data_IF_577083977513
#
_entry.id   IF_577083977513
#
_cell.length_a   1.000
_cell.length_b   1.000
_cell.length_c   1.000
_cell.angle_alpha   90.00
_cell.angle_beta   90.00
_cell.angle_gamma   90.00
#
_symmetry.space_group_name_H-M   'P 1'
#
loop_
_entity.id
_entity.type
_entity.pdbx_description
1 polymer ?
#
# COMPACT_ATOMS: atom_id res chain seq x y z
N UNK A 1 7.94 -3.99 -35.51
CA UNK A 1 9.22 -3.59 -34.69
C UNK A 1 9.01 -2.20 -33.99
N UNK A 2 9.47 -2.37 -32.99
CA UNK A 2 9.45 -0.99 -32.31
C UNK A 2 10.01 0.35 -32.62
N UNK A 3 9.40 1.19 -32.92
CA UNK A 3 10.00 2.45 -33.33
C UNK A 3 11.36 2.89 -33.15
N UNK A 4 12.55 3.49 -33.63
CA UNK A 4 13.57 3.57 -33.22
C UNK A 4 13.84 4.60 -31.97
N UNK A 5 12.65 5.69 -31.76
CA UNK A 5 12.27 6.63 -30.59
C UNK A 5 11.70 5.56 -29.35
N UNK A 6 11.25 4.81 -29.16
CA UNK A 6 10.88 3.41 -28.48
C UNK A 6 12.27 2.66 -28.26
N UNK A 7 13.13 2.33 -28.49
CA UNK A 7 14.69 1.72 -28.67
C UNK A 7 14.91 2.79 -27.97
N UNK A 8 15.75 3.85 -28.45
CA UNK A 8 15.99 4.99 -27.95
C UNK A 8 15.82 5.26 -25.95
N UNK A 9 14.32 5.39 -26.44
CA UNK A 9 13.49 5.56 -24.86
C UNK A 9 13.82 4.69 -23.73
N UNK A 10 14.02 3.52 -24.16
CA UNK A 10 14.19 1.88 -23.34
C UNK A 10 15.29 1.91 -22.92
N UNK A 11 16.39 2.10 -24.12
CA UNK A 11 17.73 2.31 -23.41
C UNK A 11 18.23 3.43 -21.89
N UNK A 12 17.43 4.49 -22.67
CA UNK A 12 17.97 5.41 -21.31
C UNK A 12 16.90 5.10 -20.20
N UNK A 13 15.74 4.32 -20.48
CA UNK A 13 15.08 3.80 -19.22
C UNK A 13 15.98 3.00 -18.17
N UNK A 14 16.42 2.29 -18.84
CA UNK A 14 16.90 1.33 -18.21
C UNK A 14 18.48 1.25 -17.76
N UNK A 15 19.31 2.27 -18.66
CA UNK A 15 20.49 3.03 -18.02
C UNK A 15 19.77 3.78 -16.61
N UNK A 16 18.58 4.44 -16.54
CA UNK A 16 18.40 5.32 -15.47
C UNK A 16 18.17 4.78 -13.99
N UNK A 17 17.44 3.20 -14.26
CA UNK A 17 16.98 2.45 -13.38
C UNK A 17 16.11 3.44 -12.16
N UNK A 18 15.01 4.02 -12.60
CA UNK A 18 14.16 5.17 -11.71
C UNK A 18 13.50 4.30 -10.56
N UNK A 19 13.03 3.49 -10.83
CA UNK A 19 11.98 2.50 -10.01
C UNK A 19 13.18 2.43 -8.52
N UNK A 20 14.22 1.85 -9.15
CA UNK A 20 15.70 1.75 -7.76
C UNK A 20 16.01 2.80 -7.34
N UNK A 21 16.29 3.77 -8.02
CA UNK A 21 16.50 5.11 -7.42
C UNK A 21 15.60 5.61 -6.46
N UNK A 22 14.25 5.59 -6.70
CA UNK A 22 13.19 6.11 -6.37
C UNK A 22 13.03 5.28 -4.88
N UNK A 23 13.53 3.99 -4.85
CA UNK A 23 13.40 3.05 -3.57
C UNK A 23 14.35 3.99 -2.64
N UNK A 24 15.51 4.00 -2.88
CA UNK A 24 16.29 4.84 -1.84
C UNK A 24 16.62 5.98 -0.89
N UNK A 25 15.55 7.04 -2.24
CA UNK A 25 15.16 7.82 -2.05
C UNK A 25 14.14 8.36 -1.26
N UNK A 26 13.19 7.50 -1.92
CA UNK A 26 11.71 7.22 -0.64
C UNK A 26 12.40 7.14 0.30
N UNK A 27 13.30 5.83 0.50
CA UNK A 27 13.34 5.30 2.17
C UNK A 27 14.17 6.61 3.11
N UNK A 28 15.33 7.71 2.16
CA UNK A 28 15.92 8.74 2.98
C UNK A 28 14.68 9.77 3.13
N UNK A 29 14.03 10.23 2.46
CA UNK A 29 13.30 10.88 2.38
C UNK A 29 12.12 10.83 3.31
N UNK A 30 11.11 9.40 3.03
CA UNK A 30 10.32 9.05 3.90
C UNK A 30 10.72 8.87 5.59
N UNK A 31 11.85 8.26 5.75
CA UNK A 31 12.18 8.20 7.36
C UNK A 31 12.35 9.65 8.23
N UNK A 32 13.82 10.40 7.22
CA UNK A 32 13.65 11.53 7.96
C UNK A 32 12.86 12.56 8.28
N UNK A 33 11.88 13.06 7.06
CA UNK A 33 10.37 13.18 7.19
C UNK A 33 9.31 12.88 8.55
N UNK A 34 9.17 10.97 8.66
CA UNK A 34 8.54 10.47 9.60
C UNK A 34 9.19 10.67 10.87
N UNK A 35 10.63 10.93 10.90
CA UNK A 35 11.43 11.20 12.15
C UNK A 35 11.22 12.63 12.72
N UNK A 36 11.48 13.73 11.97
CA UNK A 36 11.29 15.06 11.76
C UNK A 36 9.98 15.23 12.49
N UNK A 37 8.62 14.83 11.66
CA UNK A 37 7.51 14.77 12.30
C UNK A 37 6.79 14.22 13.73
N UNK A 38 7.78 13.05 13.71
CA UNK A 38 7.72 12.78 15.15
C UNK A 38 8.49 13.62 16.27
N UNK A 39 9.65 13.97 16.05
CA UNK A 39 10.40 14.99 16.81
C UNK A 39 9.11 16.17 17.54
N UNK A 40 8.84 16.70 15.65
CA UNK A 40 7.97 18.08 15.83
C UNK A 40 6.30 17.68 17.12
N UNK A 41 6.02 16.61 17.58
CA UNK A 41 5.23 16.20 17.80
C UNK A 41 5.73 16.73 19.90
N UNK A 42 6.68 15.95 19.66
CA UNK A 42 7.35 16.43 21.09
C UNK A 42 8.12 17.72 21.30
N UNK A 43 8.36 18.19 20.54
CA UNK A 43 9.02 19.56 20.25
C UNK A 43 8.68 20.22 19.04
N UNK A 44 7.94 21.25 19.03
CA UNK A 44 7.75 21.57 17.84
C UNK A 44 8.58 23.54 17.88
N UNK A 45 9.24 23.39 16.90
CA UNK A 45 10.10 24.50 16.82
C UNK A 45 10.40 24.93 15.46
N UNK A 46 11.41 25.68 15.32
CA UNK A 46 11.55 26.56 13.74
C UNK A 46 12.15 25.44 12.98
N UNK A 47 13.16 25.06 13.56
CA UNK A 47 14.21 23.70 12.77
C UNK A 47 12.86 22.53 12.73
N UNK A 48 12.51 22.05 13.06
CA UNK A 48 11.74 20.89 12.89
C UNK A 48 10.28 21.28 12.01
N UNK A 49 9.54 22.16 11.99
CA UNK A 49 9.00 23.08 11.02
C UNK A 49 9.75 23.30 9.42
N UNK A 50 10.69 23.56 9.90
CA UNK A 50 11.44 23.90 8.49
C UNK A 50 11.52 22.30 7.68
N UNK A 51 12.68 21.62 8.47
CA UNK A 51 13.08 19.90 8.09
C UNK A 51 12.07 18.97 7.58
N UNK A 52 10.69 19.21 8.07
CA UNK A 52 9.26 18.57 7.05
C UNK A 52 9.16 19.19 6.40
N UNK A 53 9.01 20.87 6.36
CA UNK A 53 8.68 21.17 4.86
C UNK A 53 9.27 20.65 3.83
N UNK A 54 10.82 20.84 4.04
CA UNK A 54 11.74 20.10 3.02
C UNK A 54 11.22 19.16 2.82
N UNK A 55 10.96 18.01 3.21
CA UNK A 55 11.02 16.90 3.45
C UNK A 55 9.71 16.54 2.45
N UNK A 56 8.93 16.94 2.73
CA UNK A 56 7.51 16.82 2.03
C UNK A 56 7.46 17.44 0.42
N UNK A 57 8.27 18.71 0.13
CA UNK A 57 8.65 19.27 -0.94
C UNK A 57 9.57 18.06 -2.05
N UNK A 58 10.59 17.43 -0.82
CA UNK A 58 11.34 16.45 -1.91
C UNK A 58 10.11 15.09 -2.04
N UNK A 59 9.48 15.14 -1.11
CA UNK A 59 8.55 13.86 -1.23
C UNK A 59 7.58 13.75 -2.88
N UNK A 60 7.29 15.16 -2.62
CA UNK A 60 6.35 15.85 -3.75
C UNK A 60 7.03 15.41 -5.44
N UNK A 61 8.32 15.96 -4.99
CA UNK A 61 9.09 15.92 -6.37
C UNK A 61 9.78 14.03 -6.72
N UNK A 62 9.60 13.58 -6.01
CA UNK A 62 10.08 12.11 -5.93
C UNK A 62 8.08 11.10 -6.55
N UNK A 63 7.69 11.59 -5.79
CA UNK A 63 6.15 11.76 -6.57
C UNK A 63 5.78 12.27 -8.30
N UNK A 64 6.38 13.16 -8.22
CA UNK A 64 5.80 13.20 -9.73
C UNK A 64 7.62 12.71 -10.56
N UNK A 65 8.20 12.09 -10.09
CA UNK A 65 9.57 11.50 -10.73
C UNK A 65 8.88 10.12 -11.00
N UNK A 66 8.36 9.46 -10.01
CA UNK A 66 7.45 8.24 -10.13
C UNK A 66 6.05 8.12 -11.18
N UNK A 67 5.48 8.95 -11.31
CA UNK A 67 4.95 9.21 -12.08
C UNK A 67 4.96 9.60 -13.31
N UNK A 68 6.07 10.17 -13.68
CA UNK A 68 7.02 10.21 -15.29
C UNK A 68 7.80 8.69 -15.36
N UNK A 69 8.08 7.91 -14.71
CA UNK A 69 8.68 6.53 -14.85
C UNK A 69 7.55 5.50 -14.99
N UNK A 70 6.18 5.62 -14.64
CA UNK A 70 5.36 4.73 -14.95
C UNK A 70 4.81 5.55 -16.21
N UNK A 71 4.81 6.76 -16.82
CA UNK A 71 4.45 6.93 -18.39
C UNK A 71 5.61 6.64 -18.82
N UNK A 72 6.60 6.79 -18.54
CA UNK A 72 7.42 6.25 -19.55
C UNK A 72 7.94 5.04 -19.76
N UNK A 73 7.35 4.05 -18.85
CA UNK A 73 7.07 2.54 -18.98
C UNK A 73 5.95 2.22 -19.68
N UNK A 74 4.86 3.25 -19.66
CA UNK A 74 3.66 2.73 -20.47
C UNK A 74 4.08 3.11 -21.99
N UNK A 75 4.70 4.22 -22.68
CA UNK A 75 5.04 4.36 -23.93
C UNK A 75 5.95 3.64 -24.86
N UNK A 76 7.29 2.86 -23.72
CA UNK A 76 8.12 1.64 -23.87
C UNK A 76 7.21 0.62 -24.83
N UNK A 77 6.33 0.15 -23.55
CA UNK A 77 5.45 -1.24 -23.37
C UNK A 77 4.47 -1.41 -24.49
N UNK A 78 3.94 0.08 -24.54
CA UNK A 78 2.68 0.24 -25.49
C UNK A 78 1.16 -0.64 -24.46
N UNK A 79 1.42 -0.88 -23.36
CA UNK A 79 0.61 -1.03 -22.70
C UNK A 79 0.41 -0.48 -20.89
N UNK A 80 -0.61 -0.61 -20.48
CA UNK A 80 -0.40 -0.33 -19.21
C UNK A 80 0.39 -0.48 -18.16
N UNK A 81 0.89 0.69 -17.29
CA UNK A 81 2.36 0.05 -16.40
C UNK A 81 2.02 -0.72 -14.97
N UNK A 82 0.79 -1.92 -15.15
CA UNK A 82 -0.05 -2.24 -14.29
C UNK A 82 -0.63 -3.94 -14.60
N UNK A 83 0.22 -4.14 -15.82
CA UNK A 83 -0.23 -5.07 -16.79
C UNK A 83 0.57 -6.83 -16.17
N UNK A 84 1.47 -6.62 -15.47
CA UNK A 84 2.19 -7.72 -14.93
C UNK A 84 2.45 -7.42 -13.16
N UNK A 85 3.54 -8.60 -12.78
CA UNK A 85 3.60 -8.52 -11.71
C UNK A 85 4.52 -7.29 -10.75
N UNK A 86 5.23 -7.25 -11.79
CA UNK A 86 6.40 -6.50 -11.45
C UNK A 86 5.53 -4.57 -11.81
N UNK A 87 4.83 -4.39 -12.63
CA UNK A 87 3.96 -3.26 -13.08
C UNK A 87 3.16 -3.37 -11.98
N UNK A 88 2.59 -3.74 -11.14
CA UNK A 88 1.59 -4.03 -9.86
C UNK A 88 2.47 -3.35 -8.84
N UNK A 89 3.51 -3.84 -8.61
CA UNK A 89 3.68 -3.75 -7.54
C UNK A 89 4.49 -2.11 -7.43
N UNK A 90 4.98 -1.62 -8.84
CA UNK A 90 5.64 0.07 -8.63
C UNK A 90 4.03 0.43 -8.78
N UNK A 91 2.88 0.74 -9.20
CA UNK A 91 1.57 0.92 -9.43
C UNK A 91 1.17 1.17 -8.08
N UNK A 92 1.52 -0.17 -6.94
CA UNK A 92 0.66 -0.13 -5.53
C UNK A 92 1.89 1.37 -4.78
N UNK A 93 3.42 0.92 -5.11
CA UNK A 93 3.89 2.15 -4.03
C UNK A 93 3.90 3.74 -4.62
N UNK A 94 3.23 3.84 -6.34
CA UNK A 94 2.67 5.07 -7.07
C UNK A 94 1.07 5.17 -6.39
N UNK A 95 0.02 4.36 -5.77
CA UNK A 95 -0.90 4.49 -5.24
C UNK A 95 -1.34 4.98 -3.77
N UNK A 96 0.09 4.21 -3.39
CA UNK A 96 0.13 5.01 -1.72
C UNK A 96 0.65 5.93 -1.81
N UNK A 97 1.48 6.54 -2.69
CA UNK A 97 2.30 7.60 -2.13
C UNK A 97 1.04 8.82 -2.38
N UNK A 98 -0.04 8.92 -3.83
CA UNK A 98 -1.13 9.25 -4.25
C UNK A 98 -2.10 9.70 -3.03
N UNK A 99 -2.64 8.72 -2.46
CA UNK A 99 -3.58 8.51 -1.39
C UNK A 99 -2.88 9.07 -0.04
N UNK A 100 -1.43 8.86 0.25
CA UNK A 100 -0.74 9.40 0.97
C UNK A 100 -1.10 11.72 1.38
N UNK A 101 -0.36 11.75 0.15
CA UNK A 101 -0.57 13.31 -0.41
C UNK A 101 -2.32 14.11 -0.41
N UNK A 102 -2.93 13.12 -1.16
CA UNK A 102 -4.60 13.11 -0.86
C UNK A 102 -4.76 13.74 0.40
N UNK A 103 -4.06 12.98 1.45
CA UNK A 103 -4.37 13.60 2.56
C UNK A 103 -3.53 14.18 3.69
N UNK A 104 -2.61 15.09 2.63
CA UNK A 104 -1.81 15.94 2.83
C UNK A 104 -1.77 17.24 3.63
N UNK A 105 -3.33 17.80 3.51
CA UNK A 105 -4.23 19.13 4.65
C UNK A 105 -4.62 18.16 5.93
N UNK A 106 -4.86 17.23 6.09
CA UNK A 106 -5.01 16.06 7.36
C UNK A 106 -3.97 15.99 8.01
N UNK A 107 -2.83 15.64 7.89
CA UNK A 107 -1.52 15.33 8.52
C UNK A 107 -0.20 15.06 7.66
N UNK A 108 0.25 15.85 8.34
CA UNK A 108 2.30 15.39 7.26
C UNK A 108 2.63 14.04 7.63
N UNK A 109 1.68 13.56 8.97
CA UNK A 109 2.42 12.49 9.30
C UNK A 109 2.23 11.44 8.41
N UNK A 110 1.18 11.37 7.38
CA UNK A 110 0.49 10.53 6.69
C UNK A 110 1.14 10.13 5.29
N UNK A 111 1.53 11.60 5.50
CA UNK A 111 2.73 11.73 3.91
C UNK A 111 3.86 11.26 4.18
N UNK A 112 4.50 11.20 5.51
CA UNK A 112 5.59 10.93 5.60
C UNK A 112 5.62 9.32 5.82
N UNK A 113 4.66 8.62 6.75
CA UNK A 113 3.93 7.05 6.33
C UNK A 113 4.05 6.77 5.02
N UNK A 114 3.21 7.14 4.75
CA UNK A 114 3.00 6.88 3.13
C UNK A 114 4.65 6.58 1.93
N UNK A 115 5.63 7.76 1.77
CA UNK A 115 6.33 7.81 1.31
C UNK A 115 7.72 6.39 2.23
N UNK A 116 7.58 6.63 3.46
CA UNK A 116 8.48 4.93 3.78
C UNK A 116 7.65 3.93 3.43
N UNK A 117 6.11 3.75 3.21
CA UNK A 117 5.55 2.43 2.89
C UNK A 117 6.35 2.67 1.33
N UNK A 118 5.63 3.59 0.34
CA UNK A 118 5.70 3.42 -1.10
C UNK A 118 7.66 3.05 -1.15
N UNK A 119 8.67 3.23 -0.53
CA UNK A 119 9.80 2.60 0.01
C UNK A 119 10.01 1.15 0.34
N UNK A 120 9.17 0.78 1.14
CA UNK A 120 9.48 -0.94 1.21
C UNK A 120 8.87 -1.31 0.10
N UNK A 121 7.78 -1.02 -0.58
CA UNK A 121 6.94 -1.57 -1.79
C UNK A 121 7.86 -1.85 -2.64
N UNK A 122 8.95 -0.73 -3.11
CA UNK A 122 9.68 -0.31 -4.24
C UNK A 122 10.64 -1.42 -3.97
N UNK A 123 11.30 -1.35 -2.71
CA UNK A 123 12.17 -2.51 -1.92
C UNK A 123 12.02 -4.16 -2.75
N UNK A 124 10.80 -4.13 -2.36
CA UNK A 124 9.89 -5.64 -3.00
C UNK A 124 10.27 -5.78 -4.18
N UNK A 125 10.03 -4.79 -4.92
CA UNK A 125 9.90 -5.01 -6.90
C UNK A 125 11.48 -5.38 -6.94
N UNK A 126 12.59 -4.49 -6.10
CA UNK A 126 13.84 -4.60 -6.35
C UNK A 126 14.76 -5.74 -6.06
N UNK A 127 14.31 -6.86 -5.51
CA UNK A 127 15.02 -7.47 -4.40
C UNK A 127 14.99 -8.88 -5.49
N UNK A 128 14.90 -8.80 -6.28
CA UNK A 128 15.09 -10.06 -7.75
C UNK A 128 13.78 -10.87 -7.67
N UNK A 129 12.83 -10.63 -6.53
CA UNK A 129 11.62 -12.04 -6.85
C UNK A 129 10.84 -11.81 -8.01
N UNK A 130 11.09 -10.91 -8.85
CA UNK A 130 10.22 -10.38 -9.93
C UNK A 130 10.45 -9.76 -11.22
N UNK A 131 10.34 -10.04 -12.27
CA UNK A 131 11.62 -9.61 -13.55
C UNK A 131 10.80 -8.29 -13.93
N UNK A 132 11.82 -7.27 -13.80
CA UNK A 132 11.89 -5.88 -13.98
C UNK A 132 11.86 -5.85 -15.91
N UNK A 133 11.84 -6.93 -16.63
CA UNK A 133 11.96 -6.91 -17.82
C UNK A 133 10.64 -6.15 -18.82
N UNK A 134 10.73 -5.47 -19.74
CA UNK A 134 9.94 -5.40 -20.05
C UNK A 134 9.11 -5.94 -21.74
N UNK A 135 8.32 -6.89 -21.39
CA UNK A 135 7.87 -8.03 -22.15
C UNK A 135 6.25 -8.03 -22.74
N UNK A 136 6.28 -8.28 -23.78
CA UNK A 136 5.12 -8.69 -24.53
C UNK A 136 3.81 -9.45 -23.64
N UNK A 137 2.98 -8.99 -23.59
CA UNK A 137 1.99 -9.43 -22.46
C UNK A 137 1.14 -10.46 -23.27
N UNK A 138 0.74 -11.89 -22.43
CA UNK A 138 0.44 -12.72 -22.93
C UNK A 138 -1.19 -12.31 -23.89
N UNK A 139 -1.88 -13.17 -24.33
CA UNK A 139 -2.97 -12.46 -24.80
C UNK A 139 -4.79 -12.63 -24.76
N UNK A 140 -4.16 -13.50 -23.31
CA UNK A 140 -5.32 -13.01 -22.25
C UNK A 140 -5.32 -11.79 -21.82
N UNK A 141 -4.33 -11.27 -21.48
CA UNK A 141 -3.69 -10.07 -20.39
C UNK A 141 -4.40 -8.66 -21.43
N UNK A 142 -4.43 -8.93 -23.22
CA UNK A 142 -4.10 -8.04 -23.83
C UNK A 142 -5.93 -7.54 -24.01
N UNK A 143 -6.40 -7.22 -22.74
CA UNK A 143 -7.61 -6.56 -22.78
C UNK A 143 -8.05 -4.95 -21.96
N UNK A 144 -9.42 -4.76 -22.79
CA UNK A 144 -9.53 -3.32 -22.14
C UNK A 144 -10.03 -3.40 -21.12
N UNK A 145 -10.70 -4.14 -20.79
CA UNK A 145 -11.50 -4.61 -19.48
C UNK A 145 -10.36 -5.46 -18.07
N UNK A 146 -9.33 -5.88 -18.34
CA UNK A 146 -8.23 -5.81 -17.95
C UNK A 146 -7.77 -4.40 -17.30
N UNK A 147 -7.51 -4.22 -17.99
CA UNK A 147 -6.71 -2.57 -18.30
C UNK A 147 -7.12 -1.82 -16.86
N UNK A 148 -9.12 -1.79 -17.29
CA UNK A 148 -9.88 -1.04 -16.44
C UNK A 148 -9.72 -1.66 -14.78
N UNK A 149 -9.76 -3.10 -14.56
CA UNK A 149 -10.46 -3.77 -13.45
C UNK A 149 -8.92 -3.63 -12.79
N UNK A 150 -7.78 -3.88 -13.14
CA UNK A 150 -6.26 -4.31 -12.52
C UNK A 150 -6.22 -2.93 -12.21
N UNK A 151 -6.25 -1.75 -12.78
CA UNK A 151 -6.50 -0.51 -12.01
C UNK A 151 -6.66 -0.41 -11.08
N UNK A 152 -7.72 -0.07 -10.91
CA UNK A 152 -8.91 -0.18 -9.68
C UNK A 152 -8.48 -1.09 -8.38
N UNK A 153 -8.64 -2.77 -8.86
CA UNK A 153 -8.30 -3.23 -7.69
C UNK A 153 -6.26 -2.97 -7.04
N UNK A 154 -5.68 -3.17 -8.02
CA UNK A 154 -4.02 -2.52 -7.74
C UNK A 154 -4.01 -1.50 -6.84
N UNK A 155 -4.92 -0.47 -7.50
CA UNK A 155 -4.78 0.61 -6.71
C UNK A 155 -5.33 0.59 -5.39
N UNK A 156 -6.40 0.00 -5.26
CA UNK A 156 -6.86 0.10 -3.84
C UNK A 156 -5.84 -0.43 -2.57
N UNK A 157 -4.87 -1.11 -2.88
CA UNK A 157 -3.97 -1.95 -2.08
C UNK A 157 -2.88 -0.73 -1.34
N UNK A 158 -3.15 0.28 -2.44
CA UNK A 158 -2.83 1.65 -1.74
C UNK A 158 -2.88 1.85 -0.04
N UNK A 159 -4.05 2.49 -0.48
CA UNK A 159 -4.81 2.89 0.77
C UNK A 159 -4.79 1.65 1.41
N UNK A 160 -4.77 0.33 1.77
CA UNK A 160 -4.62 -0.83 2.93
C UNK A 160 -2.98 -0.72 3.32
N UNK A 161 -2.34 -0.46 2.40
CA UNK A 161 -0.60 -0.47 2.73
C UNK A 161 -1.07 1.33 3.88
N UNK A 162 -1.21 1.86 3.27
CA UNK A 162 -1.74 3.07 4.21
C UNK A 162 -2.16 3.02 5.44
N UNK A 163 -3.16 2.54 5.18
CA UNK A 163 -4.03 1.94 6.38
C UNK A 163 -3.18 0.93 7.38
N UNK A 164 -2.73 0.01 7.09
CA UNK A 164 -1.39 -0.44 7.95
C UNK A 164 -1.07 0.33 8.47
N UNK A 165 0.04 1.04 8.23
CA UNK A 165 1.07 1.94 8.51
C UNK A 165 0.77 2.77 9.45
N UNK A 166 -0.58 3.58 9.04
CA UNK A 166 -1.35 4.64 10.19
C UNK A 166 -1.67 3.42 11.58
N UNK A 167 -1.92 2.63 11.09
CA UNK A 167 -2.32 1.51 12.50
C UNK A 167 -1.26 1.22 13.04
N UNK A 168 -0.29 0.72 12.57
CA UNK A 168 0.99 0.93 13.20
C UNK A 168 1.77 2.10 14.31
N UNK A 169 1.52 3.51 13.22
CA UNK A 169 1.75 4.73 13.91
C UNK A 169 1.45 4.66 14.81
N UNK A 170 0.00 4.41 14.87
CA UNK A 170 -1.06 5.11 16.17
C UNK A 170 -0.79 4.26 17.24
N UNK A 171 -0.55 3.05 17.16
CA UNK A 171 -0.01 1.88 18.70
C UNK A 171 1.22 2.63 18.80
N UNK A 172 2.34 2.72 18.14
CA UNK A 172 3.56 3.32 18.78
C UNK A 172 3.01 4.63 19.74
N UNK A 173 2.31 5.66 19.02
CA UNK A 173 2.35 6.55 19.85
C UNK A 173 1.27 6.52 20.87
N UNK A 174 0.55 5.21 21.31
CA UNK A 174 0.00 4.87 22.30
C UNK A 174 0.90 4.13 23.23
N UNK A 175 2.07 3.11 22.47
CA UNK A 175 2.96 3.01 23.56
C UNK A 175 4.28 3.92 24.41
N UNK A 176 4.09 4.93 23.53
CA UNK A 176 5.12 6.08 23.75
C UNK A 176 4.54 7.16 24.74
N UNK A 177 2.80 6.68 25.36
CA UNK A 177 1.79 7.79 25.79
C UNK A 177 2.62 7.59 27.97
N UNK A 178 2.48 9.13 27.86
CA UNK A 178 2.71 9.19 29.55
C UNK A 178 2.10 10.50 30.36
N UNK A 179 2.00 10.46 31.42
CA UNK A 179 0.97 11.53 32.02
C UNK A 179 1.64 12.79 31.08
N UNK A 180 2.72 13.31 30.98
CA UNK A 180 3.16 14.53 30.43
C UNK A 180 2.32 14.75 29.18
N UNK A 181 2.56 13.67 28.15
CA UNK A 181 2.29 13.96 26.58
C UNK A 181 1.18 13.70 26.53
N UNK A 182 0.03 12.86 27.59
CA UNK A 182 -1.16 12.51 27.13
C UNK A 182 -2.40 12.91 26.06
N UNK A 183 -2.20 14.19 25.87
CA UNK A 183 -3.16 15.04 25.57
C UNK A 183 -2.78 15.02 24.32
N UNK A 184 -1.40 15.71 23.79
CA UNK A 184 -0.76 15.77 22.43
C UNK A 184 -1.07 14.54 22.13
N UNK A 185 -0.61 13.67 22.29
CA UNK A 185 -0.58 11.99 22.28
C UNK A 185 -2.13 11.53 21.59
N UNK A 186 -3.60 12.11 22.47
CA UNK A 186 -5.03 11.67 21.90
C UNK A 186 -5.30 12.63 21.13
N UNK A 187 -4.65 13.41 20.61
CA UNK A 187 -4.98 14.24 19.56
C UNK A 187 -4.35 13.83 17.85
N UNK A 188 -3.36 12.96 18.02
CA UNK A 188 -2.51 13.08 16.95
C UNK A 188 -3.09 11.04 17.00
N UNK A 189 -3.25 10.95 17.74
CA UNK A 189 -3.86 9.22 17.72
C UNK A 189 -5.33 9.34 17.04
N UNK A 190 -6.44 9.97 17.41
CA UNK A 190 -7.64 10.53 17.28
C UNK A 190 -7.45 10.60 15.13
N UNK A 191 -6.70 11.54 15.49
CA UNK A 191 -6.52 12.60 13.53
C UNK A 191 -6.26 11.02 12.82
N UNK A 192 -4.71 10.35 12.62
CA UNK A 192 -4.18 9.85 12.07
C UNK A 192 -5.26 8.54 12.26
N UNK A 193 -6.28 7.99 13.74
CA UNK A 193 -7.34 6.80 13.16
C UNK A 193 -8.56 7.47 12.14
N UNK A 194 -8.94 8.60 12.41
CA UNK A 194 -9.97 9.02 11.69
C UNK A 194 -8.85 8.97 9.91
N UNK A 195 -8.14 9.47 9.59
CA UNK A 195 -7.32 9.17 8.17
C UNK A 195 -7.21 7.46 7.84
N UNK A 196 -7.08 6.82 8.74
CA UNK A 196 -7.02 5.48 8.76
C UNK A 196 -8.49 4.81 8.02
N UNK A 197 -9.37 5.27 9.10
CA UNK A 197 -10.61 4.92 8.46
C UNK A 197 -11.13 4.91 6.74
N UNK A 198 -10.70 6.66 6.66
CA UNK A 198 -10.99 7.02 5.48
C UNK A 198 -10.45 6.17 4.19
N UNK A 199 -9.07 5.98 4.66
CA UNK A 199 -8.27 5.02 4.10
C UNK A 199 -8.49 3.86 3.29
N UNK A 200 -8.77 2.81 4.44
CA UNK A 200 -9.35 1.79 4.58
C UNK A 200 -10.80 1.57 3.55
N UNK A 201 -12.02 2.70 4.02
CA UNK A 201 -13.12 3.01 3.11
C UNK A 201 -13.16 3.03 1.69
N UNK A 202 -12.09 3.70 1.63
CA UNK A 202 -11.69 3.88 0.29
C UNK A 202 -11.10 3.02 -0.45
N UNK A 203 -10.04 2.54 0.10
CA UNK A 203 -9.80 1.06 -0.18
C UNK A 203 -10.48 -0.04 -0.80
N UNK A 204 -11.51 -0.26 0.33
CA UNK A 204 -12.65 -1.16 0.36
C UNK A 204 -13.74 -0.86 -1.22
N UNK A 205 -14.26 0.41 -1.09
CA UNK A 205 -14.80 0.95 -2.19
C UNK A 205 -14.38 0.67 -3.08
N UNK A 206 -13.33 1.28 -3.70
CA UNK A 206 -12.45 0.33 -4.70
C UNK A 206 -12.21 -0.81 -5.20
N UNK A 207 -11.69 -1.72 -4.21
CA UNK A 207 -11.50 -3.30 -4.02
C UNK A 207 -13.05 -4.00 -5.18
N UNK A 208 -13.83 -3.65 -3.83
CA UNK A 208 -15.28 -4.19 -4.40
C UNK A 208 -15.92 -3.89 -6.04
N UNK A 209 -15.50 -2.19 -5.70
CA UNK A 209 -15.90 -1.70 -7.84
C UNK A 209 -14.81 -2.59 -8.73
N UNK A 210 -13.62 -2.62 -8.17
CA UNK A 210 -12.43 -3.33 -8.97
C UNK A 210 -12.86 -4.94 -9.01
N UNK A 211 -13.28 -5.31 -8.14
CA UNK A 211 -13.57 -6.92 -8.24
C UNK A 211 -14.93 -7.22 -9.14
N UNK A 212 -15.70 -6.63 -8.91
CA UNK A 212 -17.27 -6.25 -10.18
C UNK A 212 -16.55 -6.39 -11.49
N UNK A 213 -15.60 -5.34 -11.68
CA UNK A 213 -15.05 -4.94 -13.44
C UNK A 213 -14.32 -6.18 -13.33
N UNK A 214 -13.62 -6.76 -12.74
CA UNK A 214 -12.95 -8.19 -12.81
C UNK A 214 -13.77 -9.42 -13.53
N UNK A 215 -15.10 -9.50 -12.66
CA UNK A 215 -16.11 -10.39 -13.62
C UNK A 215 -16.77 -10.41 -15.00
N UNK A 216 -16.50 -9.15 -15.03
CA UNK A 216 -16.88 -8.24 -16.49
C UNK A 216 -15.24 -8.83 -17.39
N UNK A 217 -14.49 -8.69 -16.97
CA UNK A 217 -13.20 -9.10 -17.93
C UNK A 217 -13.09 -10.85 -17.47
N UNK A 218 -13.47 -11.85 -17.06
CA UNK A 218 -13.50 -13.15 -16.51
C UNK A 218 -14.60 -13.24 -17.97
N UNK A 219 -15.64 -12.62 -17.85
CA UNK A 219 -16.75 -12.73 -18.96
C UNK A 219 -16.63 -12.96 -20.14
N UNK A 220 -15.59 -11.72 -20.79
CA UNK A 220 -15.14 -11.97 -21.55
C UNK A 220 -13.88 -12.44 -22.26
N UNK A 221 -12.89 -12.97 -21.10
CA UNK A 221 -12.13 -13.84 -21.42
C UNK A 221 -11.99 -15.46 -21.18
N UNK A 222 -13.04 -15.84 -20.60
CA UNK A 222 -13.65 -17.05 -20.14
C UNK A 222 -15.17 -17.29 -20.26
N UNK A 223 -15.82 -16.49 -20.65
CA UNK A 223 -17.23 -16.97 -21.00
C UNK A 223 -18.35 -17.03 -19.35
N UNK A 224 -17.70 -16.15 -18.14
CA UNK A 224 -18.27 -16.54 -16.85
C UNK A 224 -17.75 -15.53 -16.21
N UNK A 225 -18.62 -14.50 -14.95
CA UNK A 225 -18.81 -13.40 -14.17
C UNK A 225 -18.05 -13.98 -12.64
N UNK A 226 -17.84 -15.00 -12.52
CA UNK A 226 -17.42 -15.74 -11.59
C UNK A 226 -17.46 -17.18 -11.38
N UNK A 227 -16.28 -17.76 -10.66
CA UNK A 227 -15.89 -19.05 -10.82
C UNK A 227 -15.15 -19.69 -9.88
N UNK A 228 -15.25 -18.92 -8.79
CA UNK A 228 -14.38 -19.49 -7.50
C UNK A 228 -12.85 -19.69 -7.52
N UNK A 229 -12.30 -18.61 -8.40
CA UNK A 229 -10.95 -18.90 -8.63
C UNK A 229 -10.26 -18.16 -7.62
N UNK A 230 -9.18 -18.28 -6.76
CA UNK A 230 -8.12 -18.30 -5.68
C UNK A 230 -8.38 -16.53 -5.90
N UNK A 231 -7.91 -15.98 -7.00
CA UNK A 231 -8.08 -14.25 -6.62
C UNK A 231 -9.14 -14.07 -6.82
N UNK A 232 -10.29 -14.24 -7.01
CA UNK A 232 -11.65 -14.13 -6.89
C UNK A 232 -11.85 -14.32 -5.44
N UNK A 233 -11.87 -15.49 -5.01
CA UNK A 233 -12.42 -15.71 -3.57
C UNK A 233 -11.35 -14.82 -2.74
N UNK A 234 -10.22 -14.55 -2.68
CA UNK A 234 -9.41 -14.23 -2.01
C UNK A 234 -9.52 -12.50 -1.75
N UNK A 235 -10.08 -11.73 -2.96
CA UNK A 235 -10.38 -10.66 -3.30
C UNK A 235 -12.03 -10.44 -2.41
N UNK A 236 -12.36 -11.38 -2.20
CA UNK A 236 -13.59 -11.80 -1.64
C UNK A 236 -13.59 -11.40 -0.37
N UNK A 237 -12.99 -12.64 0.07
CA UNK A 237 -12.32 -12.54 1.97
C UNK A 237 -12.20 -11.50 2.10
N UNK A 238 -11.01 -10.35 1.69
CA UNK A 238 -10.35 -8.91 2.04
C UNK A 238 -11.45 -8.29 1.83
N UNK A 239 -12.17 -8.00 0.97
CA UNK A 239 -13.34 -7.46 1.16
C UNK A 239 -13.94 -7.53 2.53
N UNK A 240 -14.29 -8.59 2.46
CA UNK A 240 -14.93 -9.11 3.99
C UNK A 240 -14.40 -8.67 5.11
N UNK A 241 -13.49 -9.19 5.33
CA UNK A 241 -12.43 -8.79 6.43
C UNK A 241 -12.34 -7.06 6.81
N UNK A 242 -12.29 -6.06 5.74
CA UNK A 242 -12.13 -4.66 5.86
C UNK A 242 -13.36 -4.26 5.84
N UNK A 243 -14.40 -5.01 5.83
CA UNK A 243 -15.81 -4.56 5.90
C UNK A 243 -16.25 -4.86 7.34
N UNK A 244 -15.57 -5.95 7.73
CA UNK A 244 -15.74 -6.08 9.18
C UNK A 244 -14.90 -4.94 10.06
N UNK A 245 -14.05 -4.50 9.63
CA UNK A 245 -12.96 -3.67 10.42
C UNK A 245 -13.08 -2.07 10.60
N UNK A 246 -14.20 -1.97 9.45
CA UNK A 246 -15.00 -0.37 9.62
C UNK A 246 -15.94 -0.24 9.98
N UNK A 247 -17.06 -1.80 10.15
CA UNK A 247 -17.81 -2.19 10.84
C UNK A 247 -17.79 -2.25 12.25
N UNK A 248 -16.49 -2.87 12.58
CA UNK A 248 -16.25 -3.12 13.88
C UNK A 248 -16.45 -1.88 15.14
N UNK A 249 -16.78 -0.60 15.25
CA UNK A 249 -16.96 0.55 15.69
C UNK A 249 -18.63 0.19 16.68
N UNK A 250 -19.23 -0.54 15.63
CA UNK A 250 -20.56 -0.53 15.80
C UNK A 250 -21.00 -2.10 16.87
N UNK A 251 -19.81 -2.70 17.07
CA UNK A 251 -19.78 -3.82 17.96
C UNK A 251 -18.93 -3.14 19.44
N UNK A 252 -19.65 -3.06 20.57
CA UNK A 252 -19.33 -2.50 21.90
C UNK A 252 -18.11 -3.29 22.21
N UNK A 253 -17.47 -4.52 22.01
CA UNK A 253 -16.53 -4.92 22.28
C UNK A 253 -15.36 -4.55 21.53
N UNK A 254 -15.38 -4.04 20.45
CA UNK A 254 -14.42 -3.94 19.40
C UNK A 254 -14.45 -2.41 19.14
N UNK A 255 -15.32 -1.32 19.89
CA UNK A 255 -14.61 0.30 20.01
C UNK A 255 -13.70 0.35 20.66
N UNK A 256 -13.35 1.20 20.01
CA UNK A 256 -11.73 2.13 20.55
C UNK A 256 -11.09 2.01 19.17
N UNK A 257 -9.93 2.78 19.53
CA UNK A 257 -9.27 3.16 18.56
C UNK A 257 -7.74 2.55 18.46
N UNK A 258 -7.65 1.68 19.69
CA UNK A 258 -6.88 0.53 19.70
C UNK A 258 -7.16 -0.37 19.12
N UNK A 259 -8.37 -1.22 19.07
CA UNK A 259 -8.54 -2.24 18.43
C UNK A 259 -8.80 -1.72 16.76
N UNK A 260 -9.16 -0.77 16.63
CA UNK A 260 -9.49 -0.54 15.16
C UNK A 260 -8.14 -0.61 14.39
N UNK A 261 -6.78 0.32 15.26
CA UNK A 261 -5.69 0.05 14.35
C UNK A 261 -4.82 -1.19 14.25
N UNK A 262 -5.63 -1.81 15.49
CA UNK A 262 -4.73 -3.24 15.28
C UNK A 262 -5.22 -4.17 14.40
N UNK A 263 -6.81 -3.90 14.19
CA UNK A 263 -7.28 -4.70 13.25
C UNK A 263 -7.15 -4.22 11.97
N UNK A 264 -6.88 -3.21 11.67
CA UNK A 264 -6.60 -2.56 10.57
C UNK A 264 -5.02 -3.26 9.72
N UNK A 265 -4.01 -3.28 10.80
CA UNK A 265 -3.04 -4.09 10.68
C UNK A 265 -3.28 -6.12 9.93
N UNK A 266 -3.60 -6.37 10.91
CA UNK A 266 -4.34 -7.71 10.55
C UNK A 266 -4.70 -7.87 9.32
N UNK A 267 -5.93 -6.90 8.89
CA UNK A 267 -6.27 -7.45 7.52
C UNK A 267 -5.56 -6.86 6.30
N UNK A 268 -4.56 -6.14 6.69
CA UNK A 268 -3.51 -6.05 5.63
C UNK A 268 -2.54 -7.48 5.07
N UNK A 269 -2.84 -8.26 6.08
CA UNK A 269 -2.13 -10.15 5.65
C UNK A 269 -3.13 -10.38 5.14
N UNK A 270 -4.26 -10.05 4.68
CA UNK A 270 -5.27 -10.89 3.02
C UNK A 270 -5.17 -10.13 2.50
N UNK A 271 -4.80 -8.89 1.71
CA UNK A 271 -3.76 -8.53 0.97
C UNK A 271 -2.86 -8.92 0.33
N UNK A 272 -1.76 -9.14 1.30
CA UNK A 272 -1.01 -9.81 0.78
C UNK A 272 -1.06 -11.11 1.11
N UNK A 273 -1.64 -11.77 0.87
CA UNK A 273 -2.14 -13.35 0.77
C UNK A 273 -2.60 -12.84 -0.36
N UNK A 274 -3.49 -12.33 -0.84
CA UNK A 274 -4.40 -11.84 -2.00
C UNK A 274 -3.02 -11.73 -3.16
N UNK A 275 -2.17 -11.23 -3.03
CA UNK A 275 -1.29 -10.86 -3.56
C UNK A 275 0.00 -12.20 -3.93
N UNK A 276 0.39 -12.43 -3.06
CA UNK A 276 1.81 -12.68 -3.19
C UNK A 276 1.20 -14.53 -3.21
N UNK A 277 0.30 -14.89 -1.75
CA UNK A 277 -0.10 -16.16 -1.12
C UNK A 277 -0.75 -16.72 -2.65
N UNK A 278 -1.86 -16.04 -3.04
CA UNK A 278 -2.74 -17.13 -3.93
C UNK A 278 -1.59 -17.13 -5.72
N UNK A 279 -0.82 -16.15 -5.95
CA UNK A 279 -0.26 -16.57 -6.99
C UNK A 279 1.26 -17.58 -6.98
N UNK A 280 1.69 -17.59 -5.66
CA UNK A 280 2.65 -18.68 -5.74
C UNK A 280 2.12 -20.00 -5.27
N UNK A 281 1.20 -19.67 -4.37
CA UNK A 281 0.68 -21.42 -3.51
C UNK A 281 -0.69 -22.06 -4.26
N UNK A 282 -1.54 -21.31 -4.76
CA UNK A 282 -2.93 -21.82 -5.18
C UNK A 282 -2.66 -21.51 -6.85
N UNK A 283 -3.30 -22.71 -7.42
CA UNK A 283 -3.47 -22.83 -8.61
C UNK A 283 -4.74 -22.32 -9.10
N UNK A 284 -4.94 -21.45 -10.22
CA UNK A 284 -6.03 -20.88 -10.85
C UNK A 284 -6.02 -19.88 -12.08
N UNK A 285 -6.95 -19.88 -12.85
CA UNK A 285 -6.93 -18.58 -13.97
C UNK A 285 -5.87 -17.65 -14.39
N UNK A 286 -6.15 -16.83 -12.77
CA UNK A 286 -5.16 -15.58 -12.75
C UNK A 286 -4.19 -15.93 -12.03
N UNK A 287 -3.21 -17.21 -11.97
CA UNK A 287 -1.97 -17.48 -11.81
C UNK A 287 -0.78 -17.42 -13.02
N UNK A 288 -0.38 -16.32 -13.13
CA UNK A 288 0.14 -15.34 -13.93
C UNK A 288 1.88 -15.31 -13.51
N UNK A 289 2.19 -15.57 -12.22
CA UNK A 289 3.29 -15.19 -11.44
C UNK A 289 4.56 -16.58 -11.58
N UNK A 290 5.71 -16.13 -12.50
CA UNK A 290 6.67 -17.05 -12.75
C UNK A 290 7.81 -16.72 -11.61
N UNK A 291 8.66 -18.20 -10.92
CA UNK A 291 9.53 -17.60 -10.23
C UNK A 291 8.93 -19.10 -9.04
N UNK A 292 10.07 -18.87 -8.27
CA UNK A 292 10.00 -20.46 -6.84
C UNK A 292 8.90 -19.60 -5.93
N UNK A 293 8.29 -20.72 -5.54
CA UNK A 293 7.15 -20.45 -4.44
C UNK A 293 7.94 -19.41 -2.84
N UNK A 294 7.62 -18.53 -2.46
CA UNK A 294 8.36 -18.49 -1.38
C UNK A 294 7.62 -19.09 -0.35
N UNK A 295 8.01 -19.74 1.15
CA UNK A 295 7.54 -19.88 1.88
C UNK A 295 6.55 -19.09 2.55
N UNK A 296 5.12 -19.50 3.12
CA UNK A 296 4.00 -18.93 3.80
C UNK A 296 4.27 -18.60 4.94
N UNK A 297 5.90 -18.54 5.90
CA UNK A 297 6.24 -18.67 7.61
C UNK A 297 6.04 -17.07 7.67
N UNK A 298 5.80 -16.17 6.07
CA UNK A 298 5.89 -15.19 6.65
C UNK A 298 4.53 -14.08 7.06
N UNK A 299 3.39 -15.43 6.69
CA UNK A 299 1.88 -14.77 7.01
C UNK A 299 2.12 -15.18 9.04
N UNK A 300 2.71 -16.15 9.67
CA UNK A 300 2.91 -16.39 10.61
C UNK A 300 3.52 -15.59 11.37
N UNK A 301 4.38 -14.94 11.17
CA UNK A 301 6.11 -14.26 11.57
C UNK A 301 5.10 -13.03 11.56
N UNK A 302 4.39 -12.25 10.78
CA UNK A 302 3.60 -11.30 10.67
C UNK A 302 2.34 -11.12 11.25
N UNK A 303 1.58 -11.96 11.67
CA UNK A 303 0.34 -12.21 12.87
C UNK A 303 1.28 -12.06 13.87
N UNK A 304 2.62 -13.17 14.34
CA UNK A 304 2.91 -13.07 15.70
C UNK A 304 3.65 -11.40 16.13
N UNK A 305 4.22 -11.06 15.07
CA UNK A 305 4.66 -9.42 15.35
C UNK A 305 3.39 -8.31 15.64
N UNK A 306 2.22 -8.65 14.90
CA UNK A 306 1.12 -7.59 15.59
C UNK A 306 0.56 -8.46 16.52
N UNK A 307 0.48 -9.28 16.73
CA UNK A 307 -0.13 -9.69 17.88
C UNK A 307 0.70 -9.33 19.24
N UNK A 308 1.89 -9.08 19.55
CA UNK A 308 3.05 -8.94 20.06
C UNK A 308 2.83 -7.27 20.64
N UNK A 309 2.73 -6.53 19.20
CA UNK A 309 2.53 -4.85 19.23
C UNK A 309 1.58 -5.11 19.58
N UNK A 310 -0.07 -5.12 19.69
CA UNK A 310 -0.86 -5.44 20.44
C UNK A 310 -0.84 -6.00 21.91
N UNK A 311 -0.24 -6.47 22.39
CA UNK A 311 0.01 -6.89 23.73
C UNK A 311 0.75 -5.99 24.35
N UNK A 312 1.97 -5.42 24.32
CA UNK A 312 2.55 -4.18 24.46
C UNK A 312 2.20 -3.16 24.51
N UNK A 313 1.23 -2.59 23.42
CA UNK A 313 0.31 -1.44 23.35
C UNK A 313 -0.48 -1.81 24.52
N UNK A 314 -1.51 -2.38 24.31
CA UNK A 314 -3.13 -2.66 25.61
C UNK A 314 -2.54 -1.74 26.52
N UNK A 315 -1.86 -2.18 27.57
CA UNK A 315 -1.77 -1.89 28.89
C UNK A 315 -1.76 -0.21 28.69
N UNK A 316 -0.50 0.72 28.09
CA UNK A 316 -0.70 2.01 27.93
C UNK A 316 -2.16 2.62 27.26
N UNK A 317 -2.80 1.68 26.52
CA UNK A 317 -4.74 2.04 26.10
C UNK A 317 -5.16 2.23 27.10
N UNK A 318 -4.94 0.88 27.87
CA UNK A 318 -6.21 0.78 28.77
C UNK A 318 -5.81 1.89 30.00
N UNK A 319 -4.78 2.34 30.28
CA UNK A 319 -4.16 3.14 31.72
C UNK A 319 -4.38 4.50 30.94
N UNK A 320 -4.88 5.11 29.45
CA UNK A 320 -5.06 6.69 29.24
C UNK A 320 -5.87 7.18 28.85
N UNK A 321 -6.16 5.93 28.05
CA UNK A 321 -7.41 6.11 27.11
C UNK A 321 -8.96 5.49 27.18
N UNK A 322 -8.58 4.39 28.29
CA UNK A 322 -9.99 3.65 28.05
C UNK A 322 -10.25 3.82 29.79
#
# INVERSE_FOLDING_TARGET
MPSEDKITAEIIYNKYDIFKKLFYLYMIAGFLMLLFTIIRIFKDNKFTRISVNIMHIIVGILFGLHTLGLIARWYISGHAPWSNAYESIIYVAWATMFFGLAFDRKSKLTVASSAFVASMILMAAYMNWIDPDIANLQPVLNSYWLMIHVAVIVASYGPFALGMILGFISLLLIFFTNEKNKEVMALNIKEITYINEMALTIGLIMLTIGNFLGGQWANESWGRYWGWDPKETWALISIMIYAFVIHSRFVPMFRGKWVFNLMSMFAFVSILFTYYGVNFHLVGLHSYASGEATSLDWIWQSLLAISIIGLITYPKYKKYYK
#
